data_IF_595521385058
#
_entry.id   IF_595521385058
#
_cell.length_a   1.000
_cell.length_b   1.000
_cell.length_c   1.000
_cell.angle_alpha   90.00
_cell.angle_beta   90.00
_cell.angle_gamma   90.00
#
_symmetry.space_group_name_H-M   'P 1'
#
loop_
_entity.id
_entity.type
_entity.pdbx_description
1 polymer ?
#
# COMPACT_ATOMS: atom_id res chain seq x y z
N UNK A 1 8.32 14.21 10.18
CA UNK A 1 7.40 13.03 10.43
C UNK A 1 8.10 12.54 11.17
N UNK A 2 8.31 12.10 12.44
CA UNK A 2 9.04 10.98 12.87
C UNK A 2 9.21 10.04 12.37
N UNK A 3 10.18 8.86 12.05
CA UNK A 3 10.42 7.76 11.64
C UNK A 3 9.30 6.74 12.03
N UNK A 4 8.20 6.41 11.34
CA UNK A 4 7.34 5.67 11.71
C UNK A 4 7.54 4.67 11.04
N UNK A 5 7.41 3.57 11.41
CA UNK A 5 6.88 2.48 10.92
C UNK A 5 5.18 1.73 11.14
N UNK A 6 4.48 1.29 9.66
CA UNK A 6 3.22 0.83 9.33
C UNK A 6 3.10 -0.58 9.29
N UNK A 7 2.68 -1.71 9.91
CA UNK A 7 1.94 -2.43 9.31
C UNK A 7 1.11 -2.55 8.22
N UNK A 8 0.49 -3.05 7.30
CA UNK A 8 -0.71 -3.64 6.96
C UNK A 8 -0.97 -5.07 6.92
N UNK A 9 -1.58 -5.65 7.51
CA UNK A 9 -2.02 -7.00 7.57
C UNK A 9 -3.30 -7.70 7.22
N UNK A 10 -3.52 -8.62 6.06
CA UNK A 10 -4.73 -9.46 5.98
C UNK A 10 -4.73 -10.90 6.00
N UNK A 11 -5.19 -11.58 6.68
CA UNK A 11 -5.58 -12.62 6.69
C UNK A 11 -6.23 -13.40 5.38
N UNK A 12 -5.41 -14.65 4.79
CA UNK A 12 -6.04 -15.40 3.85
C UNK A 12 -7.30 -15.29 3.32
N UNK A 13 -7.93 -14.87 2.41
CA UNK A 13 -9.44 -14.51 2.30
C UNK A 13 -10.30 -13.74 3.41
N UNK A 14 -9.87 -12.98 3.86
CA UNK A 14 -10.15 -12.12 4.72
C UNK A 14 -10.20 -10.80 3.73
N UNK A 15 -12.26 -10.28 4.11
CA UNK A 15 -12.32 -9.28 3.61
C UNK A 15 -12.33 -8.11 4.35
N UNK A 16 -11.24 -8.15 5.20
CA UNK A 16 -11.16 -6.43 5.98
C UNK A 16 -9.25 -6.58 6.21
N UNK A 17 -8.58 -5.98 6.76
CA UNK A 17 -7.27 -5.94 6.76
C UNK A 17 -7.13 -4.62 8.16
N UNK A 18 -5.88 -4.90 8.57
CA UNK A 18 -5.38 -4.37 10.21
C UNK A 18 -4.00 -3.97 9.58
N UNK A 19 -4.59 -1.68 10.03
CA UNK A 19 -3.15 -1.16 9.91
C UNK A 19 -2.78 -1.22 11.34
N UNK A 20 -1.72 -1.33 11.92
CA UNK A 20 -0.64 -1.07 12.84
C UNK A 20 0.34 0.10 13.09
N UNK A 21 0.88 0.42 13.89
CA UNK A 21 2.16 1.42 13.58
C UNK A 21 2.92 0.61 14.99
N UNK A 22 4.20 0.44 14.83
CA UNK A 22 5.13 0.21 15.60
C UNK A 22 5.23 1.57 16.87
N UNK A 23 5.26 1.20 17.79
CA UNK A 23 5.78 2.16 18.98
C UNK A 23 7.32 2.06 19.28
N UNK A 24 7.61 0.75 19.74
CA UNK A 24 9.29 0.61 19.50
C UNK A 24 9.68 -0.65 19.27
N UNK A 25 10.86 -0.31 18.93
CA UNK A 25 11.93 -1.06 17.55
C UNK A 25 12.26 -2.51 18.70
N UNK A 26 12.05 -3.15 18.29
CA UNK A 26 13.19 -4.67 18.41
C UNK A 26 11.88 -5.04 19.52
N UNK A 27 10.88 -4.61 20.31
CA UNK A 27 9.73 -4.68 21.37
C UNK A 27 9.22 -5.42 20.48
N UNK A 28 8.43 -6.93 20.66
CA UNK A 28 7.58 -7.79 20.31
C UNK A 28 5.93 -7.60 20.48
N UNK A 29 5.60 -6.79 21.83
CA UNK A 29 4.53 -6.71 21.99
C UNK A 29 4.28 -4.81 21.90
N UNK A 30 4.86 -4.25 20.61
CA UNK A 30 4.89 -3.10 20.69
C UNK A 30 3.94 -2.26 19.48
N UNK A 31 3.75 -3.51 19.15
CA UNK A 31 2.59 -2.98 17.65
C UNK A 31 1.10 -2.36 18.47
N UNK A 32 0.56 -1.20 18.09
CA UNK A 32 -0.33 -0.37 18.26
C UNK A 32 -1.27 -0.71 17.36
N UNK A 33 -2.22 -1.50 17.17
CA UNK A 33 -3.25 -1.84 16.28
C UNK A 33 -4.08 -0.40 15.86
N UNK A 34 -3.92 0.34 15.02
CA UNK A 34 -4.43 1.80 14.67
C UNK A 34 -6.59 1.73 14.15
N UNK A 35 -6.01 0.61 13.19
CA UNK A 35 -7.98 0.73 12.41
C UNK A 35 -7.80 -1.00 11.90
N UNK A 36 -8.86 -1.13 11.69
CA UNK A 36 -9.53 -2.22 10.91
C UNK A 36 -10.50 -1.87 10.13
N UNK A 37 -10.00 -2.07 8.69
CA UNK A 37 -10.47 -1.66 7.27
C UNK A 37 -11.20 -2.87 6.24
N UNK A 38 -12.58 -2.35 6.32
CA UNK A 38 -13.60 -3.48 5.54
C UNK A 38 -14.90 -3.69 6.36
N UNK A 39 -15.50 -4.49 6.07
CA UNK A 39 -15.66 -5.83 4.89
C UNK A 39 -15.26 -4.86 3.09
N UNK A 40 -13.95 -5.17 2.64
CA UNK A 40 -14.56 -4.63 1.50
C UNK A 40 -14.09 -5.59 0.43
N UNK A 41 -14.98 -5.90 -0.73
CA UNK A 41 -15.54 -7.26 -1.68
C UNK A 41 -14.41 -7.33 -2.47
N UNK A 42 -14.45 -8.20 -2.79
CA UNK A 42 -13.46 -8.76 -3.83
C UNK A 42 -11.65 -8.10 -3.67
N UNK A 43 -10.67 -8.12 -3.03
CA UNK A 43 -9.68 -7.70 -2.76
C UNK A 43 -8.92 -8.21 -1.94
N UNK A 44 -7.60 -8.98 -2.52
CA UNK A 44 -7.26 -10.35 -1.90
C UNK A 44 -6.12 -9.53 -0.82
N UNK A 45 -4.76 -8.88 -1.09
CA UNK A 45 -4.05 -8.41 -0.57
C UNK A 45 -3.61 -7.31 -1.01
N UNK A 46 -2.85 -6.36 0.39
CA UNK A 46 -2.79 -5.03 0.06
C UNK A 46 -1.05 -5.09 -0.64
N UNK A 47 -0.67 -4.31 -1.65
CA UNK A 47 1.02 -4.44 -2.51
C UNK A 47 1.40 -3.32 -2.35
N UNK A 48 0.88 -2.07 -1.90
CA UNK A 48 1.53 -1.04 -1.68
C UNK A 48 1.01 0.16 -1.53
N UNK A 49 1.42 1.73 -1.10
CA UNK A 49 0.61 2.61 -0.49
C UNK A 49 0.90 3.64 -1.08
N UNK A 50 0.13 4.26 -1.87
CA UNK A 50 0.18 5.77 -2.98
C UNK A 50 0.54 7.31 -2.22
N UNK A 51 0.85 8.00 -2.58
CA UNK A 51 1.33 9.21 -2.31
C UNK A 51 0.30 10.15 -1.44
N UNK A 52 -1.25 9.74 -1.32
CA UNK A 52 -2.18 10.29 -0.47
C UNK A 52 -2.55 9.64 0.21
N UNK A 53 -1.89 8.34 0.78
CA UNK A 53 -2.34 7.14 1.83
C UNK A 53 -3.30 6.08 1.30
N UNK A 54 -3.37 6.68 0.02
CA UNK A 54 -4.24 5.44 -0.65
C UNK A 54 -3.69 4.10 -0.24
N UNK A 55 -4.47 2.99 -0.57
CA UNK A 55 -3.56 1.78 -0.45
C UNK A 55 -3.60 1.05 -1.92
N UNK A 56 -3.24 0.40 -2.17
CA UNK A 56 -3.12 0.02 -3.65
C UNK A 56 -3.56 -1.73 -3.10
N UNK A 57 -4.28 -2.17 -3.98
CA UNK A 57 -5.39 -3.52 -3.31
C UNK A 57 -5.21 -4.35 -5.06
N UNK A 58 -4.80 -5.62 -5.07
CA UNK A 58 -5.05 -6.69 -6.11
C UNK A 58 -6.20 -7.09 -5.64
N UNK A 59 -7.27 -7.34 -7.08
CA UNK A 59 -8.43 -7.99 -6.96
C UNK A 59 -8.27 -9.50 -7.28
N UNK A 60 -9.39 -10.15 -6.95
CA UNK A 60 -9.72 -11.48 -7.69
C UNK A 60 -9.37 -11.91 -8.55
N UNK A 61 -9.58 -10.88 -9.57
CA UNK A 61 -9.74 -11.19 -11.24
C UNK A 61 -8.31 -10.50 -11.72
N UNK A 62 -6.96 -10.45 -10.37
CA UNK A 62 -6.09 -9.23 -10.56
C UNK A 62 -6.31 -8.21 -11.09
N UNK A 63 -6.87 -7.27 -11.26
CA UNK A 63 -7.05 -5.77 -11.38
C UNK A 63 -6.43 -5.38 -10.15
N UNK A 64 -5.53 -4.31 -10.47
CA UNK A 64 -5.15 -3.41 -9.67
C UNK A 64 -6.13 -2.13 -9.12
N UNK A 65 -6.34 -1.64 -7.60
CA UNK A 65 -7.58 -0.76 -7.24
C UNK A 65 -6.63 -0.07 -6.62
N UNK A 66 -6.80 1.67 -5.91
CA UNK A 66 -6.42 2.29 -5.25
C UNK A 66 -7.57 2.10 -4.44
N UNK A 67 -7.54 1.80 -3.26
CA UNK A 67 -8.87 2.63 -1.84
C UNK A 67 -8.15 3.29 -1.52
N UNK A 68 -9.17 4.65 -1.19
CA UNK A 68 -8.97 5.78 -0.62
C UNK A 68 -9.44 5.11 0.86
N UNK A 69 -8.44 5.24 2.40
CA UNK A 69 -9.14 5.02 3.20
C UNK A 69 -10.03 5.96 4.06
N UNK A 70 -10.22 6.56 3.47
CA UNK A 70 -10.94 7.93 4.26
C UNK A 70 -12.48 7.83 3.74
N UNK A 71 -12.76 7.29 2.56
CA UNK A 71 -13.65 7.18 1.98
C UNK A 71 -14.07 5.79 2.04
N UNK A 72 -13.25 4.61 1.55
CA UNK A 72 -13.73 3.51 1.29
C UNK A 72 -13.38 3.34 -0.09
N UNK A 73 -14.06 3.97 -0.99
CA UNK A 73 -13.63 4.28 -2.45
C UNK A 73 -12.92 3.85 -2.82
N UNK A 74 -13.26 2.66 -4.12
CA UNK A 74 -11.60 1.77 -4.82
C UNK A 74 -12.08 2.71 -6.16
N UNK A 75 -10.45 2.64 -7.05
CA UNK A 75 -10.42 3.72 -7.87
C UNK A 75 -9.81 2.23 -8.82
N UNK A 76 -10.25 2.08 -10.38
CA UNK A 76 -9.39 0.84 -11.09
C UNK A 76 -8.21 1.78 -11.46
N UNK A 77 -6.96 0.85 -11.64
CA UNK A 77 -5.68 1.47 -12.63
C UNK A 77 -5.62 1.23 -13.57
N UNK A 78 -6.42 0.26 -14.22
CA UNK A 78 -6.47 -0.22 -15.18
C UNK A 78 -5.01 -0.82 -16.10
N UNK A 79 -4.55 -1.92 -15.06
CA UNK A 79 -3.46 -2.74 -14.93
C UNK A 79 -4.03 -3.76 -13.90
N UNK A 80 -3.61 -5.36 -14.88
CA UNK A 80 -3.53 -6.32 -14.13
C UNK A 80 -2.15 -6.54 -14.02
N UNK A 81 -2.28 -7.25 -12.71
CA UNK A 81 -1.23 -7.51 -11.26
C UNK A 81 -0.85 -9.46 -11.82
N UNK A 82 0.16 -9.59 -11.63
CA UNK A 82 0.95 -11.11 -11.68
C UNK A 82 0.51 -11.81 -10.38
N UNK A 83 0.10 -13.02 -10.66
CA UNK A 83 -0.17 -13.79 -9.27
C UNK A 83 1.37 -14.06 -8.29
N UNK A 84 1.61 -13.69 -7.47
CA UNK A 84 2.73 -13.65 -6.58
C UNK A 84 3.75 -12.57 -6.64
N UNK A 85 3.64 -11.85 -7.95
CA UNK A 85 4.35 -10.74 -8.58
C UNK A 85 4.70 -9.15 -8.19
N UNK A 86 3.21 -8.57 -7.19
CA UNK A 86 3.23 -7.27 -7.33
C UNK A 86 3.84 -6.83 -5.96
N UNK A 87 4.67 -5.94 -6.55
CA UNK A 87 5.55 -4.86 -5.64
C UNK A 87 5.33 -3.42 -6.41
N UNK A 88 4.69 -2.33 -5.10
CA UNK A 88 4.50 -1.68 -5.83
C UNK A 88 5.87 -0.36 -5.45
N UNK A 89 6.92 0.01 -6.10
CA UNK A 89 7.78 1.29 -5.25
C UNK A 89 6.87 2.91 -5.62
N UNK A 90 7.25 3.67 -4.95
CA UNK A 90 7.58 5.13 -4.81
C UNK A 90 8.52 5.52 -5.92
N UNK A 91 8.36 5.66 -7.55
CA UNK A 91 9.28 6.33 -7.35
C UNK A 91 9.27 8.06 -8.11
N UNK A 92 10.32 8.62 -7.38
CA UNK A 92 10.79 9.71 -7.05
C UNK A 92 11.52 10.38 -8.36
N UNK A 93 11.34 11.35 -9.69
CA UNK A 93 11.88 11.64 -10.65
C UNK A 93 12.79 12.68 -9.84
N UNK A 94 14.28 13.08 -9.87
CA UNK A 94 14.67 13.82 -9.55
C UNK A 94 15.22 14.43 -10.83
N UNK A 95 14.59 15.48 -11.40
CA UNK A 95 15.13 16.71 -12.64
C UNK A 95 16.55 16.93 -12.45
N UNK A 96 17.46 16.43 -11.87
CA UNK A 96 18.62 16.72 -12.60
C UNK A 96 19.26 17.11 -13.81
N UNK A 97 19.23 18.54 -13.86
CA UNK A 97 19.64 18.76 -15.45
C UNK A 97 21.16 18.69 -16.15
N UNK A 98 20.90 17.24 -16.75
CA UNK A 98 22.00 16.95 -17.34
C UNK A 98 22.77 18.18 -18.35
N UNK A 99 23.41 19.06 -17.44
CA UNK A 99 24.39 19.94 -17.93
C UNK A 99 24.69 19.55 -19.10
N UNK A 100 24.92 19.88 -20.30
CA UNK A 100 25.38 19.15 -21.89
C UNK A 100 27.09 19.27 -21.60
N UNK A 101 27.57 18.12 -21.63
CA UNK A 101 28.65 17.93 -22.21
C UNK A 101 28.75 18.69 -23.36
N UNK A 102 29.24 19.64 -23.82
CA UNK A 102 29.63 20.23 -25.06
C UNK A 102 31.10 20.32 -25.10
N UNK A 103 31.38 18.95 -25.76
CA UNK A 103 33.05 18.62 -26.01
C UNK A 103 32.98 19.34 -27.49
#
# INVERSE_FOLDING_TARGET
LNESIALISNCLKATTFHISILAELGVKESWIKLFIVGPIPSIEYPIGVGKKGDICFKQENNELVWLDLSTLVTTKIGVKGVIYGCQIGIYKENLLSTGGFNS
#
